data_IF_469043555042
#
_entry.id   IF_469043555042
#
_cell.length_a   1.000
_cell.length_b   1.000
_cell.length_c   1.000
_cell.angle_alpha   90.00
_cell.angle_beta   90.00
_cell.angle_gamma   90.00
#
_symmetry.space_group_name_H-M   'P 1'
#
loop_
_entity.id
_entity.type
_entity.pdbx_description
1 polymer ?
#
# COMPACT_ATOMS: atom_id res chain seq x y z
N UNK A 1 16.41 20.30 4.23
CA UNK A 1 17.58 19.38 3.80
C UNK A 1 17.32 18.12 3.24
N UNK A 2 16.31 17.15 4.26
CA UNK A 2 15.62 16.14 4.04
C UNK A 2 14.44 16.45 2.81
N UNK A 3 14.00 16.84 2.85
CA UNK A 3 12.67 17.67 1.69
C UNK A 3 13.75 17.67 0.54
N UNK A 4 14.50 17.85 0.26
CA UNK A 4 14.87 18.09 -0.81
C UNK A 4 15.89 17.20 -1.91
N UNK A 5 16.01 16.15 -1.03
CA UNK A 5 16.10 14.82 -1.85
C UNK A 5 15.03 14.14 -2.38
N UNK A 6 13.76 14.58 -1.94
CA UNK A 6 12.40 14.17 -2.66
C UNK A 6 11.83 15.00 -3.29
N UNK A 7 11.92 16.50 -3.75
CA UNK A 7 11.72 17.60 -4.80
C UNK A 7 12.34 17.32 -6.20
N UNK A 8 13.46 16.45 -6.12
CA UNK A 8 14.18 16.48 -7.94
C UNK A 8 13.69 14.64 -8.26
N UNK A 9 12.93 14.18 -7.68
CA UNK A 9 12.20 12.77 -8.11
C UNK A 9 13.30 11.33 -8.44
N UNK A 10 14.78 12.33 -7.79
CA UNK A 10 16.09 11.11 -8.62
C UNK A 10 16.02 9.57 -7.31
N UNK A 11 15.23 10.02 -5.82
CA UNK A 11 15.18 8.83 -5.34
C UNK A 11 13.85 8.00 -5.96
N UNK A 12 13.58 8.12 -6.89
CA UNK A 12 12.66 7.11 -7.67
C UNK A 12 13.12 5.59 -8.32
N UNK A 13 14.20 6.17 -8.88
CA UNK A 13 14.95 5.35 -9.60
C UNK A 13 15.55 4.15 -8.32
N UNK A 14 16.46 4.71 -7.54
CA UNK A 14 17.03 3.77 -6.54
C UNK A 14 15.79 2.83 -5.88
N UNK A 15 14.68 3.63 -5.59
CA UNK A 15 13.82 2.63 -4.98
C UNK A 15 12.78 1.80 -5.80
N UNK A 16 12.65 2.20 -7.23
CA UNK A 16 11.77 0.82 -8.16
C UNK A 16 13.17 0.00 -8.06
N UNK A 17 14.54 0.16 -8.06
CA UNK A 17 15.54 -1.14 -8.38
C UNK A 17 15.74 -1.78 -7.08
N UNK A 18 15.05 -1.31 -5.77
CA UNK A 18 15.14 -1.79 -4.72
C UNK A 18 13.71 -2.52 -4.73
N UNK A 19 12.60 -2.33 -5.08
CA UNK A 19 11.05 -3.02 -5.43
C UNK A 19 11.78 -4.01 -6.13
N UNK A 20 11.86 -3.78 -7.54
CA UNK A 20 12.44 -5.53 -8.07
C UNK A 20 13.18 -6.22 -7.72
N UNK A 21 14.58 -5.94 -6.34
CA UNK A 21 15.37 -6.68 -6.31
C UNK A 21 14.16 -7.51 -5.26
N UNK A 22 13.49 -6.69 -4.68
CA UNK A 22 12.82 -7.72 -3.57
C UNK A 22 11.87 -8.27 -4.24
N UNK A 23 11.12 -8.06 -5.43
CA UNK A 23 10.22 -8.84 -6.17
C UNK A 23 11.00 -10.04 -6.31
N UNK A 24 12.13 -10.18 -7.05
CA UNK A 24 13.04 -10.95 -7.65
C UNK A 24 13.27 -12.33 -6.33
N UNK A 25 13.79 -11.43 -5.29
CA UNK A 25 13.87 -12.00 -4.04
C UNK A 25 13.01 -13.02 -3.41
N UNK A 26 11.64 -12.59 -3.65
CA UNK A 26 10.50 -13.06 -3.12
C UNK A 26 10.21 -14.53 -3.83
N UNK A 27 10.44 -13.95 -4.97
CA UNK A 27 10.14 -15.16 -6.37
C UNK A 27 10.95 -16.48 -5.95
N UNK A 28 12.69 -15.67 -5.64
CA UNK A 28 13.24 -17.02 -5.56
C UNK A 28 13.18 -17.56 -4.36
N UNK A 29 12.87 -17.12 -3.71
CA UNK A 29 12.56 -17.41 -2.03
C UNK A 29 11.36 -18.43 -1.74
N UNK A 30 10.27 -18.36 -2.28
CA UNK A 30 9.41 -19.29 -2.83
C UNK A 30 9.60 -20.04 -3.53
N UNK A 31 10.54 -20.30 -4.65
CA UNK A 31 10.96 -21.20 -5.21
C UNK A 31 11.94 -22.31 -4.86
N UNK A 32 12.34 -21.51 -3.95
CA UNK A 32 13.55 -22.66 -3.09
C UNK A 32 12.61 -22.66 -1.81
N UNK A 33 11.63 -22.92 -1.68
CA UNK A 33 10.96 -22.95 0.11
C UNK A 33 12.03 -22.19 0.88
N UNK A 34 12.04 -20.76 1.52
CA UNK A 34 12.85 -20.31 2.44
C UNK A 34 12.02 -19.04 2.69
N UNK A 35 11.23 -19.81 3.78
CA UNK A 35 10.18 -19.24 4.24
C UNK A 35 10.74 -17.77 5.54
N UNK A 36 12.19 -18.05 5.56
CA UNK A 36 12.53 -17.10 6.47
C UNK A 36 12.86 -15.55 5.72
N UNK A 37 12.93 -15.83 4.29
CA UNK A 37 13.82 -14.66 3.54
C UNK A 37 12.05 -14.35 2.93
N UNK A 38 11.44 -15.60 3.11
CA UNK A 38 10.10 -14.73 2.23
C UNK A 38 9.61 -13.79 3.17
N UNK A 39 9.44 -13.92 4.61
CA UNK A 39 9.00 -13.25 5.64
C UNK A 39 9.63 -12.29 6.12
N UNK A 40 11.13 -12.04 5.83
CA UNK A 40 11.79 -10.76 5.86
C UNK A 40 11.46 -9.74 4.69
N UNK A 41 11.04 -10.29 3.49
CA UNK A 41 10.83 -9.75 2.26
C UNK A 41 9.75 -9.02 2.24
N UNK A 42 8.67 -9.55 2.77
CA UNK A 42 6.99 -9.39 3.17
C UNK A 42 7.27 -8.03 4.22
N UNK A 43 7.94 -8.15 5.30
CA UNK A 43 8.05 -7.06 6.08
C UNK A 43 8.83 -6.20 5.37
N UNK A 44 9.88 -5.82 4.90
CA UNK A 44 10.32 -5.04 3.94
C UNK A 44 9.51 -4.14 3.23
N UNK A 45 8.84 -4.60 2.20
CA UNK A 45 7.99 -4.58 1.46
C UNK A 45 6.55 -3.63 2.76
N UNK A 46 6.01 -4.24 3.57
CA UNK A 46 4.66 -3.37 4.22
C UNK A 46 5.96 -1.75 4.67
N UNK A 47 7.09 -2.27 5.19
CA UNK A 47 7.77 -0.79 5.82
C UNK A 47 7.91 0.27 4.96
N UNK A 48 8.10 -0.48 3.56
CA UNK A 48 8.15 0.51 2.21
C UNK A 48 6.99 1.20 2.55
N UNK A 49 5.61 0.11 2.07
CA UNK A 49 4.79 0.86 1.74
C UNK A 49 3.88 1.46 3.14
N UNK A 50 4.45 1.73 4.00
CA UNK A 50 4.17 2.55 4.89
C UNK A 50 4.74 3.78 4.83
N UNK A 51 6.26 3.62 4.66
CA UNK A 51 7.10 4.97 5.02
C UNK A 51 6.77 5.61 3.41
N UNK A 52 6.05 5.21 2.22
CA UNK A 52 5.38 5.63 1.28
C UNK A 52 4.48 6.70 1.68
N UNK A 53 3.41 5.97 2.49
CA UNK A 53 2.06 6.67 2.48
C UNK A 53 2.45 8.41 3.36
N UNK A 54 4.00 8.14 4.75
CA UNK A 54 3.71 8.88 4.96
C UNK A 54 4.22 9.79 4.67
N UNK A 55 4.99 9.93 3.50
CA UNK A 55 5.54 10.86 2.44
C UNK A 55 4.67 11.18 1.59
N UNK A 56 3.73 10.69 1.14
CA UNK A 56 2.34 10.85 0.38
C UNK A 56 1.71 12.37 1.11
N UNK A 57 1.44 11.72 2.33
CA UNK A 57 0.82 12.58 3.16
C UNK A 57 1.44 13.63 3.77
N UNK A 58 2.96 13.99 3.82
CA UNK A 58 3.51 14.87 4.32
C UNK A 58 3.83 15.78 3.05
N UNK A 59 3.83 15.29 1.65
CA UNK A 59 4.19 16.10 0.50
C UNK A 59 2.73 16.55 0.22
N UNK A 60 1.49 16.32 0.36
CA UNK A 60 0.40 16.77 0.65
C UNK A 60 0.15 18.10 1.54
N UNK A 61 0.09 18.29 2.53
CA UNK A 61 0.44 18.92 3.36
C UNK A 61 1.24 20.06 2.94
N UNK A 62 2.30 19.87 2.96
CA UNK A 62 3.88 21.00 2.74
C UNK A 62 3.36 21.39 1.60
N UNK A 63 2.85 20.74 0.35
CA UNK A 63 2.59 21.17 -1.38
C UNK A 63 1.44 20.84 -1.77
N UNK A 64 0.61 21.68 -1.35
CA UNK A 64 -1.09 21.13 -0.99
C UNK A 64 -1.56 21.54 -2.91
N UNK A 65 -0.80 22.29 -3.65
CA UNK A 65 -0.99 22.69 -5.35
C UNK A 65 -0.61 21.67 -5.91
N UNK A 66 0.44 20.75 -5.26
CA UNK A 66 1.22 20.17 -6.06
C UNK A 66 0.68 18.62 -6.01
N UNK A 67 0.13 18.54 -5.09
CA UNK A 67 -0.70 16.46 -4.45
C UNK A 67 -1.84 16.96 -4.18
N UNK A 68 -2.49 16.62 -5.61
CA UNK A 68 -4.08 16.52 -5.06
C UNK A 68 -4.56 15.54 -3.86
N UNK A 69 -5.25 16.06 -2.46
CA UNK A 69 -6.08 15.15 -1.90
C UNK A 69 -7.14 13.76 -2.65
N UNK A 70 -7.24 13.73 -3.58
CA UNK A 70 -7.93 12.81 -4.18
C UNK A 70 -7.08 11.54 -4.33
N UNK A 71 -6.01 11.96 -4.70
CA UNK A 71 -5.15 10.90 -4.75
C UNK A 71 -4.54 10.34 -3.60
N UNK A 72 -3.58 11.25 -2.52
CA UNK A 72 -3.53 11.05 -1.48
C UNK A 72 -4.56 9.90 -0.77
N UNK A 73 -5.99 10.19 -0.81
CA UNK A 73 -7.13 9.66 -0.41
C UNK A 73 -7.09 8.09 -1.20
N UNK A 74 -6.89 8.16 -2.36
CA UNK A 74 -7.10 7.21 -3.10
C UNK A 74 -5.58 6.37 -3.01
N UNK A 75 -4.92 6.32 -2.48
CA UNK A 75 -3.17 5.63 -2.16
C UNK A 75 -3.93 4.91 -0.81
N UNK A 76 -4.16 5.99 -0.05
CA UNK A 76 -4.52 5.18 1.99
C UNK A 76 -5.78 4.36 1.57
N UNK A 77 -6.59 4.73 0.50
CA UNK A 77 -7.58 3.39 0.92
C UNK A 77 -7.72 2.25 0.05
N UNK A 78 -6.73 1.93 -1.27
CA UNK A 78 -5.81 1.03 -1.48
C UNK A 78 -4.77 0.78 -0.30
N UNK A 79 -4.08 1.11 0.29
CA UNK A 79 -3.52 0.95 1.54
C UNK A 79 -3.66 -0.12 2.78
N UNK A 80 -5.11 0.45 3.19
CA UNK A 80 -5.72 -0.01 4.08
C UNK A 80 -6.31 -1.03 3.92
N UNK A 81 -7.09 -0.80 2.48
CA UNK A 81 -7.51 -2.62 1.94
C UNK A 81 -6.45 -3.91 1.85
N UNK A 82 -5.35 -3.46 1.38
CA UNK A 82 -3.85 -4.43 1.82
C UNK A 82 -3.70 -4.68 2.65
N UNK A 83 -4.27 -3.90 4.00
CA UNK A 83 -3.61 -4.76 5.34
C UNK A 83 -4.07 -5.15 5.77
N UNK A 84 -5.74 -4.64 5.59
CA UNK A 84 -7.04 -5.58 5.90
C UNK A 84 -6.83 -6.69 5.75
N UNK A 85 -6.80 -7.17 3.78
CA UNK A 85 -6.88 -8.56 3.54
C UNK A 85 -5.44 -9.32 4.12
N UNK A 86 -4.35 -8.95 4.34
CA UNK A 86 -3.53 -9.22 4.86
C UNK A 86 -3.69 -9.97 6.43
N UNK A 87 -4.10 -9.09 7.39
CA UNK A 87 -4.39 -9.24 8.40
C UNK A 87 -5.53 -10.21 8.61
N UNK A 88 -6.80 -10.08 7.67
CA UNK A 88 -7.67 -11.23 7.48
C UNK A 88 -7.29 -12.57 7.35
N UNK A 89 -6.08 -12.82 6.13
CA UNK A 89 -5.42 -14.12 5.78
C UNK A 89 -4.56 -14.47 7.56
N UNK A 90 -3.94 -13.93 8.10
CA UNK A 90 -2.98 -13.94 9.20
C UNK A 90 -4.19 -14.64 10.41
N UNK A 91 -5.37 -14.12 10.09
CA UNK A 91 -6.41 -14.44 10.98
C UNK A 91 -7.27 -15.89 10.88
N UNK A 92 -7.36 -15.88 9.31
CA UNK A 92 -7.78 -17.07 9.07
C UNK A 92 -8.51 -18.70 9.67
N UNK A 93 -7.36 -19.04 10.48
CA UNK A 93 -7.53 -20.16 10.35
C UNK A 93 -8.56 -20.18 12.54
N UNK A 94 -8.31 -18.93 13.01
CA UNK A 94 -9.01 -18.43 14.11
C UNK A 94 -10.90 -17.97 13.30
N UNK A 95 -10.42 -17.49 12.28
CA UNK A 95 -12.07 -16.81 12.06
C UNK A 95 -13.06 -17.80 11.09
N UNK A 96 -12.44 -19.28 10.61
CA UNK A 96 -13.47 -19.97 10.03
C UNK A 96 -14.23 -19.67 8.85
N UNK A 97 -15.47 -20.20 10.20
CA UNK A 97 -16.79 -19.87 9.05
C UNK A 97 -17.13 -18.21 8.72
N UNK A 98 -16.22 -17.59 9.59
CA UNK A 98 -16.60 -16.48 9.45
C UNK A 98 -15.66 -15.31 8.59
N UNK A 99 -14.47 -16.11 8.49
CA UNK A 99 -13.54 -15.26 7.52
C UNK A 99 -13.92 -14.90 5.92
N UNK A 100 -14.90 -15.61 5.41
CA UNK A 100 -15.43 -15.67 4.24
C UNK A 100 -16.60 -14.49 4.22
N UNK A 101 -17.04 -14.39 5.40
CA UNK A 101 -18.39 -13.27 5.37
C UNK A 101 -17.21 -11.66 5.22
N UNK A 102 -16.09 -11.65 6.29
CA UNK A 102 -15.74 -10.83 6.62
C UNK A 102 -14.68 -10.46 5.77
N UNK A 103 -14.56 -10.74 4.32
CA UNK A 103 -12.82 -10.94 3.21
C UNK A 103 -14.31 -10.30 2.43
N UNK A 104 -16.16 -10.89 2.29
CA UNK A 104 -16.61 -10.21 1.43
C UNK A 104 -17.17 -8.91 1.64
N UNK A 105 -17.55 -8.14 2.88
CA UNK A 105 -17.41 -7.35 4.01
C UNK A 105 -16.37 -6.30 3.68
N UNK A 106 -14.93 -6.57 3.82
CA UNK A 106 -14.25 -6.06 3.51
C UNK A 106 -14.02 -5.28 2.10
N UNK A 107 -13.77 -6.58 0.63
CA UNK A 107 -14.25 -6.27 -0.33
C UNK A 107 -14.98 -4.97 -0.54
N UNK A 108 -16.35 -5.55 -0.29
CA UNK A 108 -17.71 -4.33 -0.32
C UNK A 108 -17.56 -2.81 0.19
N UNK A 109 -17.02 -2.83 1.18
CA UNK A 109 -16.40 -1.67 2.17
C UNK A 109 -15.32 -0.35 1.02
N UNK A 110 -14.59 -1.56 0.06
CA UNK A 110 -13.06 -0.94 -0.26
C UNK A 110 -13.93 -0.48 -1.60
N UNK A 111 -14.82 -0.97 -2.52
CA UNK A 111 -15.71 -0.97 -3.60
C UNK A 111 -16.30 0.61 -3.40
N UNK A 112 -16.86 -0.04 -2.48
CA UNK A 112 -17.90 2.04 -1.87
C UNK A 112 -17.52 3.03 -1.68
N UNK A 113 -15.79 2.75 -0.95
CA UNK A 113 -15.23 4.04 -0.61
C UNK A 113 -14.56 4.42 -2.31
N UNK A 114 -13.89 3.53 -2.98
CA UNK A 114 -13.86 3.80 -4.41
C UNK A 114 -14.47 4.16 -5.55
N UNK A 115 -15.49 4.06 -4.64
CA UNK A 115 -17.03 4.63 -6.28
C UNK A 115 -17.35 6.06 -5.07
N UNK A 116 -17.23 5.78 -3.62
CA UNK A 116 -17.42 7.49 -3.21
C UNK A 116 -16.57 8.49 -3.49
N UNK A 117 -15.15 8.05 -3.72
CA UNK A 117 -14.47 8.96 -4.15
C UNK A 117 -14.69 9.34 -5.46
N UNK A 118 -14.57 8.47 -6.23
CA UNK A 118 -14.89 8.68 -7.79
C UNK A 118 -15.82 9.97 -7.89
N UNK A 119 -16.97 9.54 -7.08
CA UNK A 119 -17.91 10.76 -7.12
C UNK A 119 -17.89 11.99 -6.31
N UNK A 120 -17.30 12.02 -5.10
CA UNK A 120 -16.75 13.09 -4.71
C UNK A 120 -15.45 13.69 -5.90
N UNK A 121 -14.43 13.48 -6.34
CA UNK A 121 -13.93 13.84 -7.22
C UNK A 121 -13.74 14.51 -8.40
N UNK A 122 -15.12 13.46 -9.48
CA UNK A 122 -15.58 14.20 -10.38
C UNK A 122 -16.84 15.50 -10.12
N UNK A 123 -16.79 16.11 -8.94
CA UNK A 123 -17.32 17.23 -8.94
C UNK A 123 -16.44 18.55 -8.70
N UNK A 124 -14.96 17.78 -9.13
CA UNK A 124 -13.64 18.99 -8.32
C UNK A 124 -12.97 18.82 -9.44
N UNK A 125 -13.40 18.58 -10.69
CA UNK A 125 -12.88 18.34 -11.76
C UNK A 125 -13.66 19.05 -12.76
#
# INVERSE_FOLDING_TARGET
MLLSIFSDGNWLFPLLVLLALLGTGEYIAKKKNMPKIDKIINITGYVLMIGLLIIYWILYFVTPKDVSLYNVLLVTIIYIYIVSDKVLEHFKDRLKSKYGKLKVTISTIYILLIVALIIVGSRFF
#
